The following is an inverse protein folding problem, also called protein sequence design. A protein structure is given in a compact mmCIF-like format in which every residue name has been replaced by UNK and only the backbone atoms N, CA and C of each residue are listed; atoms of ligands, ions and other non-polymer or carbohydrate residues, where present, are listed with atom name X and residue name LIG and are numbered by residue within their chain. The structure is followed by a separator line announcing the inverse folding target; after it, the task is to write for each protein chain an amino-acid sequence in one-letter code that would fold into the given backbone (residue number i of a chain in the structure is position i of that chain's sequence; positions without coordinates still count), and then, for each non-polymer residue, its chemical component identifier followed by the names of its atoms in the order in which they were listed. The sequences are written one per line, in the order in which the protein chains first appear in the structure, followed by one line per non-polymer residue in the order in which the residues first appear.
data_IF_999356052504
#
_entry.id   IF_999356052504
#
_cell.length_a   1.000
_cell.length_b   1.000
_cell.length_c   1.000
_cell.angle_alpha   90.00
_cell.angle_beta   90.00
_cell.angle_gamma   90.00
#
_symmetry.space_group_name_H-M   'P 1'
#
loop_
_entity.id
_entity.type
_entity.pdbx_description
1 polymer ?
#
# COMPACT_ATOMS: atom_id res chain seq x y z
N UNK A 1 -20.99 0.06 5.46
CA UNK A 1 -22.18 -0.33 4.64
C UNK A 1 -23.19 1.37 4.71
N UNK A 2 -22.97 2.13 3.63
CA UNK A 2 -23.39 3.43 3.35
C UNK A 2 -24.34 3.72 2.68
N UNK A 3 -25.37 2.50 2.30
CA UNK A 3 -26.76 2.78 1.51
C UNK A 3 -27.80 2.83 2.46
N UNK A 4 -28.19 2.96 2.93
CA UNK A 4 -29.53 2.60 3.86
C UNK A 4 -31.11 3.38 3.83
N UNK A 5 -30.95 4.13 2.37
CA UNK A 5 -32.03 4.34 1.34
C UNK A 5 -31.79 4.20 0.15
N UNK A 6 -33.07 3.85 -0.57
CA UNK A 6 -32.81 3.87 -1.77
C UNK A 6 -33.27 4.95 -2.43
N UNK A 7 -32.19 6.38 -1.58
CA UNK A 7 -32.52 7.71 -2.52
C UNK A 7 -32.15 8.16 -3.79
N UNK A 8 -32.31 8.28 -4.72
CA UNK A 8 -31.85 8.60 -5.86
C UNK A 8 -31.16 10.66 -5.46
N UNK A 9 -30.27 10.78 -6.51
CA UNK A 9 -29.70 12.05 -6.84
C UNK A 9 -31.19 12.88 -7.16
N UNK A 10 -31.88 12.64 -8.25
CA UNK A 10 -33.09 13.41 -8.16
C UNK A 10 -33.67 13.77 -6.88
N UNK A 11 -34.16 12.65 -5.83
CA UNK A 11 -34.81 13.37 -4.92
C UNK A 11 -34.59 13.98 -4.01
N UNK A 12 -32.63 14.17 -3.86
CA UNK A 12 -32.46 15.31 -3.03
C UNK A 12 -32.19 16.10 -3.75
N UNK A 13 -32.18 16.05 -4.98
CA UNK A 13 -32.43 17.78 -5.77
C UNK A 13 -33.71 18.29 -5.77
N UNK A 14 -34.75 17.43 -5.32
CA UNK A 14 -35.81 17.94 -5.30
C UNK A 14 -36.36 18.34 -3.68
N UNK A 15 -35.93 17.44 -2.78
CA UNK A 15 -36.09 18.22 -1.49
C UNK A 15 -35.12 19.42 -1.50
N UNK A 16 -34.11 19.44 -2.10
CA UNK A 16 -33.53 20.82 -2.24
C UNK A 16 -33.92 21.97 -2.59
N UNK A 17 -35.12 21.84 -3.21
CA UNK A 17 -35.86 22.55 -4.37
C UNK A 17 -34.93 22.92 -5.18
N UNK A 18 -34.16 22.54 -5.99
CA UNK A 18 -33.31 22.80 -6.84
C UNK A 18 -33.94 22.19 -8.25
N UNK A 19 -34.78 21.76 -8.27
CA UNK A 19 -35.70 20.86 -9.28
C UNK A 19 -37.21 20.52 -8.87
N UNK A 20 -37.92 21.10 -9.98
CA UNK A 20 -39.50 21.21 -9.46
C UNK A 20 -40.11 19.62 -9.57
N UNK A 21 -40.60 19.14 -8.68
CA UNK A 21 -41.29 17.43 -8.30
C UNK A 21 -42.08 17.73 -9.87
N UNK A 22 -42.72 18.29 -10.87
CA UNK A 22 -43.02 18.22 -11.74
C UNK A 22 -42.50 17.62 -13.09
N UNK A 23 -40.98 18.49 -13.33
CA UNK A 23 -39.61 17.89 -13.88
C UNK A 23 -39.27 16.77 -13.53
N UNK A 24 -39.50 16.33 -12.23
CA UNK A 24 -38.74 15.14 -11.94
C UNK A 24 -39.27 14.13 -12.13
N UNK A 25 -40.45 13.96 -12.86
CA UNK A 25 -40.88 12.50 -13.51
C UNK A 25 -39.89 12.35 -14.46
N UNK A 26 -40.06 13.42 -15.72
CA UNK A 26 -38.69 12.94 -16.46
C UNK A 26 -37.78 12.38 -16.47
N UNK A 27 -37.18 12.66 -15.18
CA UNK A 27 -35.57 12.07 -14.79
C UNK A 27 -35.82 10.88 -13.94
N UNK A 28 -36.56 10.77 -13.64
CA UNK A 28 -36.67 9.49 -12.51
C UNK A 28 -36.10 8.04 -13.01
N UNK A 29 -36.24 7.79 -14.58
CA UNK A 29 -35.74 6.65 -15.28
C UNK A 29 -34.50 6.84 -15.76
N UNK A 30 -33.67 8.04 -15.45
CA UNK A 30 -32.45 8.20 -15.35
C UNK A 30 -31.33 7.36 -14.73
N UNK A 31 -30.34 6.73 -14.85
CA UNK A 31 -28.68 6.62 -14.19
C UNK A 31 -28.81 7.90 -13.40
N UNK A 32 -27.88 8.32 -12.07
CA UNK A 32 -27.57 9.12 -11.41
C UNK A 32 -26.34 9.82 -12.59
N UNK A 33 -25.55 9.26 -13.15
CA UNK A 33 -24.68 9.94 -14.02
C UNK A 33 -25.44 10.74 -15.30
N UNK A 34 -26.17 9.74 -15.54
CA UNK A 34 -26.95 10.31 -17.56
C UNK A 34 -27.82 11.06 -16.67
N UNK A 35 -28.39 11.35 -15.30
CA UNK A 35 -29.17 12.69 -14.90
C UNK A 35 -28.41 14.01 -14.88
N UNK A 36 -26.99 13.82 -13.89
CA UNK A 36 -26.24 14.91 -13.83
C UNK A 36 -25.64 15.03 -15.46
N UNK A 37 -25.47 14.55 -16.61
CA UNK A 37 -25.01 15.00 -17.45
C UNK A 37 -26.25 15.81 -18.18
N UNK A 38 -27.64 15.19 -18.25
CA UNK A 38 -28.65 16.07 -19.00
C UNK A 38 -28.66 17.20 -18.04
N UNK A 39 -28.96 17.14 -16.57
CA UNK A 39 -29.15 18.50 -15.83
C UNK A 39 -28.11 19.65 -16.31
N UNK A 40 -26.90 19.16 -16.16
CA UNK A 40 -26.04 20.03 -16.89
C UNK A 40 -26.13 20.56 -18.09
N UNK A 41 -26.42 19.80 -19.20
CA UNK A 41 -26.68 20.60 -20.41
C UNK A 41 -27.40 21.23 -20.71
N UNK A 42 -28.27 21.14 -19.95
CA UNK A 42 -29.58 22.15 -19.91
C UNK A 42 -29.72 23.49 -18.67
N UNK A 43 -28.26 23.02 -18.14
CA UNK A 43 -28.00 24.72 -17.48
C UNK A 43 -29.21 24.81 -15.71
N UNK A 44 -29.92 23.30 -15.88
CA UNK A 44 -30.92 23.73 -14.16
C UNK A 44 -30.06 23.32 -13.29
N UNK A 45 -28.97 22.91 -12.73
CA UNK A 45 -28.05 23.13 -11.71
C UNK A 45 -26.84 23.14 -12.04
N UNK A 46 -25.98 23.86 -11.37
CA UNK A 46 -24.63 23.83 -11.05
C UNK A 46 -23.85 22.57 -10.57
N UNK A 47 -22.61 23.07 -10.69
CA UNK A 47 -21.55 21.88 -10.83
C UNK A 47 -21.85 21.26 -9.09
N UNK A 48 -21.64 22.54 -8.64
CA UNK A 48 -21.52 22.45 -6.75
C UNK A 48 -22.79 22.05 -6.56
N UNK A 49 -24.14 22.43 -6.45
CA UNK A 49 -25.47 21.50 -6.47
C UNK A 49 -25.10 20.28 -6.16
N UNK A 50 -24.72 20.17 -7.73
CA UNK A 50 -25.19 18.60 -7.69
C UNK A 50 -23.60 18.17 -7.36
N UNK A 51 -22.61 18.19 -6.89
CA UNK A 51 -21.73 17.70 -5.77
C UNK A 51 -22.42 17.89 -4.17
N UNK A 52 -22.99 19.02 -3.73
CA UNK A 52 -23.61 19.26 -2.53
C UNK A 52 -24.82 18.04 -2.44
N UNK A 53 -25.23 17.68 -3.62
CA UNK A 53 -26.62 16.68 -3.14
C UNK A 53 -25.69 15.44 -3.52
N UNK A 54 -24.52 14.77 -4.18
CA UNK A 54 -24.05 13.30 -3.65
C UNK A 54 -23.86 13.44 -2.27
N UNK A 55 -22.77 14.37 -1.76
CA UNK A 55 -22.60 14.81 -0.54
C UNK A 55 -23.39 14.46 0.50
N UNK A 56 -24.72 14.85 0.27
CA UNK A 56 -25.94 14.54 1.06
C UNK A 56 -26.51 13.27 0.67
N UNK A 57 -26.50 12.60 -0.21
CA UNK A 57 -26.98 10.93 -0.91
C UNK A 57 -25.90 10.33 0.03
N UNK A 58 -24.85 10.22 -0.09
CA UNK A 58 -23.97 9.47 0.76
C UNK A 58 -23.36 9.57 2.00
N UNK A 59 -24.07 10.41 2.55
CA UNK A 59 -23.27 10.74 3.64
C UNK A 59 -22.13 11.28 3.59
N UNK A 60 -21.75 12.07 2.71
CA UNK A 60 -19.92 12.36 2.82
C UNK A 60 -19.74 13.72 3.02
N UNK A 61 -18.46 13.65 3.29
CA UNK A 61 -18.41 15.01 3.31
C UNK A 61 -17.86 16.08 1.87
N UNK A 62 -18.09 16.97 2.08
CA UNK A 62 -17.54 17.84 0.56
C UNK A 62 -16.28 18.62 0.94
N UNK A 63 -15.37 18.12 0.18
CA UNK A 63 -13.90 18.56 0.84
C UNK A 63 -13.77 19.81 -0.85
N UNK A 64 -12.99 20.77 -0.34
CA UNK A 64 -12.39 22.18 -1.43
C UNK A 64 -10.51 21.37 -1.44
N UNK A 65 -10.15 21.25 -2.45
CA UNK A 65 -8.82 20.88 -2.86
C UNK A 65 -8.10 21.71 -3.55
N UNK A 66 -8.59 22.78 -3.94
CA UNK A 66 -7.93 23.85 -4.54
C UNK A 66 -6.61 24.62 -3.55
N UNK A 67 -5.68 24.74 -3.99
CA UNK A 67 -4.93 25.40 -3.54
C UNK A 67 -4.12 24.65 -2.38
N UNK A 68 -4.84 23.52 -2.49
CA UNK A 68 -4.12 22.89 -1.31
C UNK A 68 -2.81 21.93 -1.82
N UNK A 69 -1.75 22.46 -0.82
CA UNK A 69 -0.38 21.42 -1.21
C UNK A 69 -0.41 20.09 -0.53
N UNK A 70 -0.76 18.70 -1.06
CA UNK A 70 -0.74 17.54 -0.73
C UNK A 70 0.50 16.78 -0.76
N UNK A 71 1.08 16.33 0.41
CA UNK A 71 2.48 15.39 0.53
C UNK A 71 2.47 14.52 -0.60
N UNK A 72 3.58 14.41 -1.15
CA UNK A 72 3.88 13.23 -2.27
C UNK A 72 3.41 12.08 -2.23
N UNK A 73 4.22 12.05 -0.30
CA UNK A 73 3.85 10.42 -0.22
C UNK A 73 2.33 10.05 0.56
N UNK A 74 1.58 11.13 0.32
CA UNK A 74 0.05 10.67 0.31
C UNK A 74 -0.46 10.58 -1.17
N UNK A 75 -0.08 11.45 -1.84
CA UNK A 75 -0.56 11.15 -3.38
C UNK A 75 -0.05 9.65 -4.18
N UNK A 76 0.76 9.82 -3.94
CA UNK A 76 1.69 8.56 -4.17
C UNK A 76 0.73 6.98 -3.27
N UNK A 77 0.08 6.94 -2.48
CA UNK A 77 -1.34 6.16 -2.15
C UNK A 77 -1.93 5.66 -3.31
N UNK A 78 -2.63 6.58 -4.12
CA UNK A 78 -3.41 6.07 -5.29
C UNK A 78 -2.43 6.75 -6.37
N UNK A 79 -2.02 5.94 -6.87
CA UNK A 79 -0.99 6.10 -8.26
C UNK A 79 -1.87 7.03 -9.53
N UNK A 80 -1.31 7.80 -10.18
CA UNK A 80 -2.04 8.51 -10.96
C UNK A 80 -2.58 7.81 -11.77
N UNK A 81 -2.47 6.75 -12.45
CA UNK A 81 -3.21 6.10 -13.49
C UNK A 81 -4.64 5.63 -12.72
N UNK A 82 -4.80 5.36 -11.70
CA UNK A 82 -5.95 4.50 -11.05
C UNK A 82 -6.65 6.24 -10.29
N UNK A 83 -5.71 7.31 -10.35
CA UNK A 83 -6.45 9.10 -9.87
C UNK A 83 -7.46 9.51 -11.19
N UNK A 84 -6.43 9.31 -12.44
CA UNK A 84 -7.21 9.27 -13.51
C UNK A 84 -8.34 8.44 -14.07
N UNK A 85 -8.54 6.93 -14.08
CA UNK A 85 -9.14 5.78 -14.57
C UNK A 85 -10.45 6.69 -13.36
N UNK A 86 -10.25 6.16 -12.35
CA UNK A 86 -11.04 6.20 -10.93
C UNK A 86 -11.86 7.86 -10.84
N UNK A 87 -11.35 8.95 -11.16
CA UNK A 87 -11.59 10.14 -10.33
C UNK A 87 -11.54 10.45 -9.41
N UNK A 88 -10.47 9.80 -8.58
CA UNK A 88 -10.48 10.06 -7.25
C UNK A 88 -8.79 10.17 -6.56
N UNK A 89 -9.03 10.31 -5.87
CA UNK A 89 -7.34 11.04 -4.90
C UNK A 89 -7.31 11.08 -3.97
N UNK A 90 -5.58 10.42 -3.07
CA UNK A 90 -5.45 10.88 -1.95
C UNK A 90 -5.35 12.16 -1.61
N UNK A 91 -5.88 12.33 -0.31
CA UNK A 91 -5.53 14.36 0.21
C UNK A 91 -5.19 14.38 1.43
N UNK A 92 -5.32 13.13 2.52
CA UNK A 92 -4.42 12.92 3.51
C UNK A 92 -4.15 11.89 3.86
N UNK A 93 -3.54 11.42 4.97
CA UNK A 93 -2.89 10.03 5.32
C UNK A 93 -2.99 10.40 7.12
N UNK A 94 -3.35 9.54 7.82
CA UNK A 94 -3.76 9.83 9.38
C UNK A 94 -2.96 8.52 10.19
N UNK A 95 -1.97 8.07 10.93
CA UNK A 95 -1.84 6.70 11.37
C UNK A 95 -2.52 5.81 10.18
N UNK A 96 -3.61 4.87 10.40
CA UNK A 96 -4.00 3.73 9.71
C UNK A 96 -5.70 3.99 8.82
N UNK A 97 -5.61 6.01 8.33
CA UNK A 97 -6.62 6.36 7.89
C UNK A 97 -6.51 7.15 6.75
N UNK A 98 -6.62 6.40 5.46
CA UNK A 98 -6.97 7.31 4.31
C UNK A 98 -7.92 8.31 3.82
N UNK A 99 -7.57 9.36 3.59
CA UNK A 99 -8.91 10.53 3.40
C UNK A 99 -8.97 10.59 1.52
N UNK A 100 -10.08 10.01 0.84
CA UNK A 100 -9.88 10.20 -0.54
C UNK A 100 -10.96 10.92 -0.97
N UNK A 101 -10.75 11.64 -1.99
CA UNK A 101 -11.88 12.22 -2.79
C UNK A 101 -12.13 12.37 -3.85
N UNK A 102 -13.77 11.70 -3.84
CA UNK A 102 -13.91 11.54 -5.53
C UNK A 102 -14.57 12.58 -6.32
N UNK A 103 -14.40 12.88 -7.66
CA UNK A 103 -14.69 14.09 -8.41
C UNK A 103 -15.99 13.47 -8.78
N UNK A 104 -16.27 12.62 -9.59
CA UNK A 104 -17.39 11.29 -10.27
C UNK A 104 -17.84 10.68 -9.40
N UNK A 105 -19.03 10.35 -8.57
CA UNK A 105 -19.22 10.05 -7.49
C UNK A 105 -20.41 9.61 -8.45
N UNK A 106 -21.47 10.20 -9.37
CA UNK A 106 -21.79 9.83 -10.31
C UNK A 106 -21.94 8.94 -10.94
N UNK A 107 -20.96 8.37 -11.68
CA UNK A 107 -19.78 7.51 -12.36
C UNK A 107 -19.69 6.31 -11.36
N UNK A 108 -18.83 6.41 -9.95
CA UNK A 108 -18.54 5.87 -9.29
C UNK A 108 -19.59 4.84 -8.97
N UNK A 109 -21.18 5.49 -8.26
CA UNK A 109 -21.97 5.37 -8.23
C UNK A 109 -22.15 3.67 -7.66
N UNK A 110 -22.31 2.41 -8.82
CA UNK A 110 -22.29 1.10 -8.74
C UNK A 110 -20.86 0.61 -8.26
N UNK A 111 -19.86 1.05 -8.39
CA UNK A 111 -18.45 0.16 -8.30
C UNK A 111 -17.63 0.59 -7.25
N UNK A 112 -18.51 2.06 -6.13
CA UNK A 112 -17.68 2.85 -5.60
C UNK A 112 -16.86 2.09 -4.12
N UNK A 113 -17.91 0.95 -3.63
CA UNK A 113 -17.38 -0.06 -2.66
C UNK A 113 -16.59 -0.77 -3.31
N UNK A 114 -16.63 -1.28 -4.64
CA UNK A 114 -15.37 -2.16 -5.25
C UNK A 114 -14.34 -1.20 -5.24
N UNK A 115 -13.89 -0.13 -5.52
CA UNK A 115 -12.64 0.64 -5.56
C UNK A 115 -12.09 1.20 -4.72
N UNK A 116 -12.87 1.30 -4.07
CA UNK A 116 -12.11 1.36 -2.14
C UNK A 116 -12.13 0.03 -1.83
N UNK A 117 -12.77 -0.92 -1.42
CA UNK A 117 -11.98 -1.91 -0.66
C UNK A 117 -10.62 -2.56 -1.77
N UNK A 118 -10.57 -2.27 -2.96
CA UNK A 118 -9.13 -2.68 -3.80
C UNK A 118 -8.45 -1.53 -3.15
N UNK A 119 -8.19 -0.05 -2.74
CA UNK A 119 -7.29 0.21 -2.46
C UNK A 119 -7.16 0.01 -1.01
N UNK A 120 -7.82 -0.35 -0.36
CA UNK A 120 -7.86 -1.11 1.17
C UNK A 120 -7.52 -2.21 1.42
N UNK A 121 -8.01 -3.57 0.43
CA UNK A 121 -6.83 -4.79 0.62
C UNK A 121 -5.40 -4.70 0.55
N UNK A 122 -5.16 -3.93 -0.83
CA UNK A 122 -3.64 -3.57 -1.23
C UNK A 122 -2.72 -3.25 0.01
N UNK A 123 -3.21 -2.94 1.10
CA UNK A 123 -2.63 -1.30 1.66
C UNK A 123 -2.72 -1.94 3.25
N UNK A 124 -3.94 -1.96 3.77
CA UNK A 124 -4.04 -2.47 5.16
C UNK A 124 -4.88 -1.12 5.47
N UNK A 125 -5.51 0.10 4.89
CA UNK A 125 -5.58 1.39 5.81
C UNK A 125 -7.12 1.45 5.59
N UNK A 126 -8.15 2.33 6.56
CA UNK A 126 -9.02 2.12 6.84
C UNK A 126 -9.75 3.48 5.83
N UNK A 127 -10.02 3.35 4.71
CA UNK A 127 -10.64 4.69 3.83
C UNK A 127 -11.91 5.58 4.24
N UNK A 128 -11.66 6.66 4.44
CA UNK A 128 -12.35 7.99 4.44
C UNK A 128 -12.82 8.87 3.37
N UNK A 129 -13.73 8.16 2.17
CA UNK A 129 -14.34 8.89 1.40
C UNK A 129 -14.72 9.89 1.36
N UNK A 130 -14.31 11.27 0.61
CA UNK A 130 -15.36 12.69 0.23
C UNK A 130 -15.17 13.22 -0.71
N UNK A 131 -16.31 13.94 -1.10
CA UNK A 131 -16.71 14.70 -2.34
C UNK A 131 -16.02 15.31 -2.69
N UNK A 132 -15.54 16.02 -3.80
CA UNK A 132 -14.85 17.15 -4.02
C UNK A 132 -15.35 17.43 -5.97
N UNK A 133 -14.74 18.41 -6.43
CA UNK A 133 -14.92 19.05 -7.68
C UNK A 133 -14.18 18.40 -8.45
N UNK A 134 -14.33 18.11 -9.67
CA UNK A 134 -13.69 17.58 -11.02
C UNK A 134 -12.55 19.16 -11.09
N UNK A 135 -12.78 20.35 -10.65
CA UNK A 135 -12.25 21.66 -11.16
C UNK A 135 -10.46 21.37 -9.82
N UNK A 136 -10.68 21.12 -9.08
CA UNK A 136 -10.53 20.81 -7.25
C UNK A 136 -9.28 19.32 -8.09
N UNK A 137 -9.80 18.21 -8.54
CA UNK A 137 -9.42 16.85 -8.49
C UNK A 137 -8.37 17.60 -9.73
N UNK A 138 -8.69 17.91 -10.68
CA UNK A 138 -7.43 18.79 -11.97
C UNK A 138 -6.58 19.45 -11.22
N UNK A 139 -6.79 20.05 -10.26
CA UNK A 139 -5.30 20.83 -9.40
C UNK A 139 -4.41 19.99 -9.19
N UNK A 140 -5.43 19.23 -8.12
CA UNK A 140 -4.37 17.98 -7.34
C UNK A 140 -3.69 17.23 -8.47
N UNK A 141 -4.12 16.94 -9.37
CA UNK A 141 -3.71 16.14 -10.80
C UNK A 141 -2.62 16.12 -10.95
N UNK A 142 -2.22 17.68 -10.87
CA UNK A 142 -1.13 18.86 -11.06
C UNK A 142 0.09 18.53 -10.50
N UNK A 143 -0.63 17.89 -9.75
CA UNK A 143 1.01 17.96 -8.15
C UNK A 143 1.18 16.47 -8.32
N UNK A 144 0.95 15.76 -8.91
CA UNK A 144 1.18 14.49 -9.51
C UNK A 144 1.95 14.49 -10.14
N UNK A 145 2.38 15.21 -10.86
CA UNK A 145 3.20 15.71 -12.22
C UNK A 145 4.77 16.62 -11.84
N UNK A 146 4.26 17.32 -10.78
CA UNK A 146 5.63 18.28 -10.03
C UNK A 146 6.64 17.57 -9.09
N UNK A 147 6.62 16.26 -8.85
CA UNK A 147 7.30 15.35 -8.71
C UNK A 147 7.22 14.32 -8.82
N UNK A 148 7.38 14.18 -10.39
CA UNK A 148 7.14 12.76 -10.93
C UNK A 148 8.82 12.90 -11.20
N UNK A 149 9.57 11.72 -10.39
CA UNK A 149 10.01 10.38 -10.36
C UNK A 149 9.30 9.85 -11.59
N UNK A 150 9.93 10.14 -12.99
CA UNK A 150 8.60 10.28 -14.23
C UNK A 150 7.88 9.41 -14.32
N UNK A 151 6.84 9.19 -14.93
CA UNK A 151 5.87 8.05 -14.98
C UNK A 151 6.46 7.36 -16.26
N UNK A 152 7.57 6.76 -16.10
CA UNK A 152 8.26 6.31 -17.64
C UNK A 152 7.74 7.47 -18.37
N UNK A 153 8.67 7.95 -18.52
CA UNK A 153 8.80 8.79 -19.55
C UNK A 153 9.50 8.27 -20.59
N UNK A 154 9.02 8.70 -21.45
CA UNK A 154 9.59 8.50 -23.45
C UNK A 154 10.48 9.78 -22.85
N UNK A 155 11.30 9.50 -22.33
CA UNK A 155 12.73 10.26 -22.38
C UNK A 155 13.66 9.76 -23.51
N UNK A 156 13.62 10.40 -24.41
CA UNK A 156 14.92 10.07 -25.01
C UNK A 156 16.11 9.39 -24.27
N UNK A 157 16.62 8.37 -24.42
CA UNK A 157 17.80 7.75 -24.04
C UNK A 157 19.02 8.77 -23.68
N UNK A 158 18.48 8.68 -22.20
CA UNK A 158 19.85 9.17 -21.57
C UNK A 158 20.27 8.28 -20.77
N UNK A 159 20.92 7.32 -20.91
CA UNK A 159 22.23 6.10 -20.40
C UNK A 159 22.09 7.14 -19.04
N UNK A 160 21.63 6.71 -17.89
CA UNK A 160 22.28 6.90 -16.44
C UNK A 160 23.44 6.02 -16.24
N UNK A 161 24.37 6.47 -16.18
CA UNK A 161 26.13 5.88 -15.98
C UNK A 161 25.77 5.69 -14.65
N UNK A 162 25.99 4.41 -13.89
CA UNK A 162 25.74 3.81 -12.60
C UNK A 162 27.43 2.83 -12.35
N UNK A 163 27.57 3.33 -10.54
CA UNK A 163 28.83 2.30 -10.49
C UNK A 163 28.14 0.88 -9.61
N UNK A 164 28.25 0.28 -10.46
CA UNK A 164 27.74 -0.99 -9.58
C UNK A 164 28.53 -1.82 -8.70
N UNK A 165 30.01 -1.41 -8.24
CA UNK A 165 30.98 -1.74 -7.68
C UNK A 165 30.25 -1.07 -6.17
N UNK A 166 29.90 -0.28 -6.03
CA UNK A 166 29.64 0.51 -4.53
C UNK A 166 28.15 0.00 -4.03
N UNK A 167 27.47 -0.54 -4.81
CA UNK A 167 26.78 -0.93 -4.47
C UNK A 167 26.34 -2.68 -4.01
N UNK A 168 25.53 -2.77 -3.14
CA UNK A 168 25.39 -4.38 -2.16
C UNK A 168 23.97 -4.87 -3.27
N UNK A 169 24.09 -5.46 -3.82
CA UNK A 169 22.55 -6.14 -4.64
C UNK A 169 22.35 -7.21 -3.89
N UNK A 170 21.00 -7.60 -3.31
CA UNK A 170 20.59 -8.84 -2.79
C UNK A 170 20.19 -9.73 -3.48
N UNK A 171 20.43 -11.03 -3.28
CA UNK A 171 20.16 -12.45 -4.26
C UNK A 171 18.87 -12.58 -4.47
N UNK A 172 17.90 -11.67 -4.00
CA UNK A 172 16.51 -11.48 -4.32
C UNK A 172 16.14 -10.75 -5.97
N UNK A 173 16.98 -9.70 -5.49
CA UNK A 173 16.95 -8.58 -6.80
C UNK A 173 17.69 -9.02 -8.50
N UNK A 174 19.00 -9.45 -7.91
CA UNK A 174 19.94 -10.31 -8.82
C UNK A 174 19.09 -11.37 -9.70
N UNK A 175 18.19 -12.50 -8.95
CA UNK A 175 17.99 -13.38 -9.41
C UNK A 175 16.38 -13.29 -10.11
N UNK A 176 16.37 -12.02 -10.24
CA UNK A 176 15.06 -12.01 -10.99
C UNK A 176 15.17 -11.99 -12.34
N UNK A 177 16.56 -11.78 -12.84
CA UNK A 177 16.74 -12.20 -14.12
C UNK A 177 17.93 -13.06 -14.06
N UNK A 178 17.89 -14.37 -14.71
CA UNK A 178 18.48 -15.93 -14.64
C UNK A 178 20.02 -15.48 -15.40
N UNK A 179 21.16 -16.17 -14.73
CA UNK A 179 22.45 -15.95 -14.84
C UNK A 179 22.66 -15.66 -16.32
N UNK A 180 22.33 -17.05 -17.10
CA UNK A 180 22.44 -16.95 -18.44
C UNK A 180 22.31 -15.85 -19.08
N UNK A 181 20.93 -15.31 -18.98
CA UNK A 181 20.17 -13.95 -19.60
C UNK A 181 21.67 -12.76 -19.54
N UNK A 182 21.60 -12.96 -18.12
CA UNK A 182 22.37 -11.90 -17.30
C UNK A 182 24.06 -11.72 -18.15
N UNK A 183 23.95 -12.51 -18.04
CA UNK A 183 25.91 -12.88 -18.56
C UNK A 183 25.74 -12.72 -20.60
N UNK A 184 24.86 -13.53 -21.16
CA UNK A 184 24.79 -13.91 -22.20
C UNK A 184 24.26 -12.10 -22.60
N UNK A 185 23.58 -11.33 -22.22
CA UNK A 185 23.33 -9.61 -22.27
C UNK A 185 24.20 -8.90 -21.56
N UNK A 186 24.94 -8.94 -20.97
CA UNK A 186 25.85 -8.39 -20.06
C UNK A 186 24.89 -7.08 -19.46
N UNK A 187 23.79 -7.65 -18.53
CA UNK A 187 22.58 -6.56 -18.02
C UNK A 187 22.26 -7.44 -16.59
N UNK A 188 22.31 -6.48 -15.90
CA UNK A 188 21.67 -6.95 -14.21
C UNK A 188 21.29 -6.38 -13.86
N UNK A 189 19.80 -7.05 -12.74
CA UNK A 189 19.33 -6.36 -12.09
C UNK A 189 19.53 -5.33 -10.67
N UNK A 190 20.07 -4.43 -9.95
CA UNK A 190 20.70 -4.18 -9.13
C UNK A 190 19.73 -3.47 -7.66
N UNK A 191 18.88 -3.11 -8.17
CA UNK A 191 17.67 -2.36 -7.06
C UNK A 191 16.27 -2.66 -7.95
N UNK A 192 15.48 -3.60 -6.60
CA UNK A 192 13.67 -3.03 -6.61
C UNK A 192 13.54 -2.75 -6.03
N UNK A 193 13.36 -1.64 -5.83
CA UNK A 193 12.45 -0.78 -4.57
C UNK A 193 10.97 -0.81 -4.59
N UNK A 194 10.54 -1.59 -5.60
CA UNK A 194 9.13 -2.06 -5.18
C UNK A 194 8.98 -3.82 -6.41
N UNK A 195 7.83 -4.39 -6.09
CA UNK A 195 7.26 -5.46 -6.68
C UNK A 195 7.20 -5.44 -8.44
N UNK A 196 6.75 -4.21 -8.46
CA UNK A 196 6.35 -3.49 -9.96
C UNK A 196 6.82 -2.32 -10.51
N UNK A 197 8.25 -1.99 -10.09
CA UNK A 197 9.48 -1.60 -10.49
C UNK A 197 10.78 -2.50 -10.04
N UNK A 198 11.66 -2.12 -11.31
CA UNK A 198 12.87 -2.45 -11.13
C UNK A 198 14.19 -1.64 -11.98
N UNK A 199 15.30 -1.69 -11.39
CA UNK A 199 16.59 -0.90 -11.84
C UNK A 199 17.48 -2.36 -12.51
N UNK A 200 17.61 -1.72 -13.93
CA UNK A 200 18.49 -2.69 -14.92
C UNK A 200 19.53 -1.99 -14.97
N UNK A 201 21.05 -2.63 -15.21
CA UNK A 201 22.05 -2.12 -15.73
C UNK A 201 22.40 -3.04 -17.27
N UNK A 202 23.25 -1.99 -17.84
CA UNK A 202 23.09 -2.52 -18.91
C UNK A 202 24.59 -2.19 -19.63
N UNK A 203 25.27 -3.28 -20.11
CA UNK A 203 26.38 -2.69 -20.64
C UNK A 203 25.98 -1.64 -22.14
N UNK A 204 25.46 -2.75 -23.38
CA UNK A 204 24.83 -1.85 -24.55
C UNK A 204 23.49 -1.55 -24.68
N UNK A 205 23.15 -0.75 -24.05
CA UNK A 205 21.28 0.08 -24.69
C UNK A 205 21.39 0.27 -26.33
N UNK A 206 22.47 -0.31 -26.84
CA UNK A 206 21.82 -0.26 -28.24
C UNK A 206 21.54 -1.41 -28.93
N UNK A 207 21.92 -2.72 -27.68
CA UNK A 207 21.64 -4.15 -28.89
C UNK A 207 20.28 -4.69 -28.90
N UNK A 208 20.05 -4.54 -30.05
CA UNK A 208 18.49 -5.01 -30.28
C UNK A 208 17.67 -6.02 -29.62
N UNK A 209 18.44 -6.76 -28.71
CA UNK A 209 18.06 -8.17 -28.21
C UNK A 209 17.83 -8.23 -26.57
N UNK A 210 18.58 -7.04 -26.33
CA UNK A 210 18.47 -6.12 -24.81
C UNK A 210 17.13 -5.65 -24.33
N UNK A 211 17.00 -4.86 -25.80
CA UNK A 211 15.83 -3.84 -26.12
C UNK A 211 14.64 -4.77 -26.05
N UNK A 212 14.24 -5.61 -26.75
CA UNK A 212 13.31 -7.31 -27.23
C UNK A 212 13.03 -7.53 -25.14
N UNK A 213 14.21 -8.11 -25.14
CA UNK A 213 14.30 -8.87 -22.97
C UNK A 213 13.45 -8.17 -22.34
N UNK A 214 14.08 -6.91 -22.39
CA UNK A 214 13.43 -5.70 -21.46
C UNK A 214 11.83 -5.30 -21.65
N UNK A 215 11.36 -5.04 -22.96
CA UNK A 215 9.96 -5.05 -23.27
C UNK A 215 9.12 -6.22 -23.34
N UNK A 216 9.55 -7.32 -23.07
CA UNK A 216 8.79 -8.91 -22.97
C UNK A 216 8.89 -8.80 -21.23
N UNK A 217 9.69 -8.42 -20.28
CA UNK A 217 9.56 -8.43 -18.69
C UNK A 217 8.98 -7.40 -18.48
N UNK A 218 8.55 -6.17 -19.08
CA UNK A 218 7.92 -4.86 -18.67
C UNK A 218 6.07 -5.64 -19.12
N UNK A 219 5.93 -5.82 -20.15
CA UNK A 219 4.77 -6.24 -20.76
C UNK A 219 4.26 -7.75 -19.92
N UNK A 220 4.82 -8.40 -19.87
CA UNK A 220 4.71 -9.74 -19.71
C UNK A 220 3.80 -9.97 -17.64
N UNK A 221 4.65 -8.62 -16.76
CA UNK A 221 4.63 -8.43 -15.55
C UNK A 221 4.64 -7.26 -15.11
N UNK A 222 3.80 -6.33 -16.18
CA UNK A 222 3.58 -4.94 -15.63
C UNK A 222 4.23 -4.36 -14.71
N UNK A 223 5.54 -4.84 -15.05
CA UNK A 223 6.77 -3.94 -14.14
C UNK A 223 7.51 -2.73 -14.74
N UNK A 224 8.02 -1.62 -14.34
CA UNK A 224 8.59 -0.54 -14.96
C UNK A 224 9.84 -1.04 -14.92
N UNK A 225 10.82 -0.92 -15.55
CA UNK A 225 12.01 -1.23 -15.62
C UNK A 225 12.87 -0.06 -16.01
N UNK A 226 13.75 0.77 -15.64
CA UNK A 226 14.57 1.69 -15.15
C UNK A 226 16.47 1.35 -16.00
N UNK A 227 16.28 1.80 -17.07
CA UNK A 227 18.09 1.23 -17.56
C UNK A 227 19.12 2.52 -17.11
N UNK A 228 19.85 1.72 -16.96
CA UNK A 228 21.02 2.35 -16.36
C UNK A 228 22.59 1.71 -17.25
N UNK A 229 23.63 2.51 -17.87
CA UNK A 229 24.86 2.25 -18.22
C UNK A 229 25.66 1.94 -17.13
N UNK A 230 26.30 0.60 -17.29
CA UNK A 230 27.74 0.23 -16.46
C UNK A 230 28.46 -0.61 -17.11
N UNK A 231 29.72 -0.30 -17.06
CA UNK A 231 30.80 -0.74 -17.51
C UNK A 231 30.34 -2.46 -17.65
N UNK A 232 31.03 -3.42 -18.67
CA UNK A 232 31.20 -4.42 -18.89
C UNK A 232 31.93 -5.15 -17.49
N UNK A 233 33.26 -4.77 -17.34
CA UNK A 233 33.64 -5.40 -16.16
C UNK A 233 32.97 -4.80 -14.90
N UNK A 234 32.24 -4.05 -14.76
CA UNK A 234 31.65 -3.61 -13.40
C UNK A 234 30.43 -4.68 -13.21
N UNK A 235 29.35 -4.86 -14.66
CA UNK A 235 28.70 -6.12 -14.42
C UNK A 235 28.92 -7.48 -14.15
N UNK A 236 30.04 -7.88 -15.04
CA UNK A 236 30.76 -9.25 -14.49
C UNK A 236 30.83 -9.35 -13.07
N UNK A 237 31.81 -8.42 -12.53
CA UNK A 237 31.66 -8.61 -10.95
C UNK A 237 30.43 -8.62 -10.12
N UNK A 238 29.46 -8.32 -10.26
CA UNK A 238 27.90 -8.03 -10.00
C UNK A 238 27.42 -9.60 -10.13
N UNK A 239 27.94 -10.72 -10.75
CA UNK A 239 27.98 -11.96 -11.21
C UNK A 239 27.96 -12.37 -9.69
N UNK A 240 28.85 -12.03 -8.86
CA UNK A 240 29.39 -12.76 -7.43
C UNK A 240 28.26 -12.58 -6.83
N UNK A 241 26.89 -11.81 -6.85
CA UNK A 241 25.56 -11.98 -6.13
C UNK A 241 24.69 -12.78 -6.62
N UNK A 242 25.07 -13.67 -7.81
CA UNK A 242 24.62 -14.87 -7.90
C UNK A 242 24.32 -16.37 -7.38
N UNK A 243 25.69 -16.28 -6.58
CA UNK A 243 26.12 -17.05 -5.80
C UNK A 243 25.25 -17.10 -4.80
N UNK A 244 23.89 -18.43 -4.54
CA UNK A 244 23.53 -18.33 -2.93
C UNK A 244 24.71 -18.24 -1.71
N UNK A 245 24.64 -17.63 -0.84
CA UNK A 245 25.51 -17.14 0.40
C UNK A 245 25.83 -18.75 0.57
N UNK A 246 27.26 -18.78 0.31
CA UNK A 246 27.89 -19.84 0.99
C UNK A 246 27.36 -19.97 2.06
N UNK A 247 26.93 -20.97 3.00
CA UNK A 247 26.82 -21.54 3.94
C UNK A 247 28.53 -21.27 4.51
N UNK A 248 29.15 -20.52 5.36
CA UNK A 248 30.35 -20.43 5.82
C UNK A 248 30.86 -22.19 6.44
N UNK A 249 31.28 -22.84 5.96
CA UNK A 249 31.71 -23.68 6.91
C UNK A 249 31.61 -23.85 8.17
N UNK A 250 30.52 -24.49 8.91
CA UNK A 250 30.15 -23.92 10.31
C UNK A 250 31.88 -24.55 10.66
N UNK A 251 32.59 -23.85 11.51
CA UNK A 251 33.88 -24.51 12.00
C UNK A 251 33.76 -25.27 13.16
N UNK A 252 33.77 -26.85 12.37
CA UNK A 252 33.70 -27.49 12.76
C UNK A 252 33.68 -27.87 14.07
N UNK A 253 33.02 -27.47 15.36
CA UNK A 253 33.65 -28.01 16.87
C UNK A 253 35.09 -29.06 16.63
N UNK A 254 35.95 -29.06 17.10
CA UNK A 254 37.07 -30.10 16.90
C UNK A 254 36.43 -31.38 17.53
N UNK A 255 36.20 -32.24 16.91
CA UNK A 255 35.97 -33.57 17.48
C UNK A 255 36.35 -34.09 19.18
N UNK A 256 35.25 -34.24 19.64
CA UNK A 256 35.90 -34.85 20.96
C UNK A 256 36.57 -35.88 21.03
N UNK A 257 37.71 -35.63 21.98
CA UNK A 257 39.09 -36.84 21.72
C UNK A 257 37.94 -37.91 22.17
N UNK A 258 38.67 -38.87 21.37
CA UNK A 258 38.97 -40.54 21.27
C UNK A 258 38.83 -40.80 22.70
N UNK A 259 37.67 -41.75 22.92
CA UNK A 259 37.62 -42.47 24.44
C UNK A 259 38.99 -43.12 24.57
N UNK A 260 39.87 -42.64 25.55
CA UNK A 260 40.79 -43.80 25.53
C UNK A 260 41.14 -44.56 26.07
N UNK A 261 41.95 -45.93 25.41
CA UNK A 261 42.42 -47.36 25.14
C UNK A 261 42.44 -47.59 26.18
N UNK A 262 41.95 -48.16 27.19
CA UNK A 262 42.23 -48.38 28.83
C UNK A 262 42.72 -49.54 28.39
N UNK A 263 43.78 -50.06 27.88
CA UNK A 263 44.69 -51.31 28.56
C UNK A 263 44.20 -52.42 29.76
N UNK A 264 44.16 -53.42 29.88
CA UNK A 264 43.86 -54.04 31.09
C UNK A 264 44.80 -54.28 31.98
N UNK A 265 44.59 -54.33 33.09
CA UNK A 265 45.51 -54.75 34.58
C UNK A 265 44.87 -55.18 35.76
N UNK A 266 44.92 -55.88 35.44
CA UNK A 266 44.50 -57.83 37.06
C UNK A 266 44.66 -57.14 38.34
N UNK A 267 43.40 -57.06 39.07
CA UNK A 267 43.38 -58.06 40.03
C UNK A 267 43.62 -57.07 41.77
N UNK A 268 42.45 -57.65 42.17
CA UNK A 268 42.61 -57.53 43.71
C UNK A 268 41.61 -57.26 45.15
N UNK A 269 40.87 -57.67 45.06
CA UNK A 269 39.80 -57.78 46.40
C UNK A 269 38.83 -56.68 47.13
N UNK A 270 37.73 -57.19 47.49
CA UNK A 270 37.14 -57.38 48.60
C UNK A 270 37.24 -56.00 49.78
N UNK A 271 35.44 -55.63 49.44
CA UNK A 271 34.76 -55.62 51.34
C UNK A 271 33.44 -55.14 50.69
N UNK A 272 32.26 -55.98 51.20
CA UNK A 272 31.03 -55.61 51.46
C UNK A 272 30.35 -54.18 51.98
N UNK A 273 29.25 -53.71 51.60
CA UNK A 273 28.26 -53.98 52.93
C UNK A 273 26.86 -52.86 51.86
N UNK A 274 25.85 -53.85 51.51
CA UNK A 274 24.95 -53.57 51.10
C UNK A 274 23.87 -53.32 52.45
N UNK A 275 22.51 -53.22 52.87
CA UNK A 275 21.80 -52.13 51.94
C UNK A 275 21.17 -51.33 52.81
N UNK A 276 19.91 -50.61 52.28
CA UNK A 276 18.60 -50.20 52.69
C UNK A 276 17.81 -49.68 51.71
N UNK A 277 16.42 -49.75 51.17
CA UNK A 277 16.02 -49.46 50.10
C UNK A 277 14.26 -49.44 51.02
N UNK A 278 13.15 -48.79 50.73
CA UNK A 278 12.51 -48.59 49.21
C UNK A 278 11.32 -46.90 49.84
N UNK A 279 11.09 -46.20 48.87
CA UNK A 279 9.78 -45.72 48.95
C UNK A 279 9.09 -44.65 47.93
N UNK A 280 8.89 -44.72 46.75
CA UNK A 280 7.31 -44.59 46.39
C UNK A 280 6.61 -42.92 46.49
N UNK A 281 5.60 -42.63 45.41
CA UNK A 281 5.16 -41.77 45.54
C UNK A 281 5.11 -40.35 45.30
N UNK A 282 5.08 -39.28 44.49
CA UNK A 282 3.71 -39.20 43.53
C UNK A 282 3.69 -38.17 43.00
N UNK A 283 3.45 -38.04 41.51
CA UNK A 283 2.84 -36.62 41.21
C UNK A 283 1.52 -36.16 41.58
N UNK A 284 0.68 -35.24 41.47
CA UNK A 284 0.39 -34.32 40.70
C UNK A 284 0.44 -32.92 41.09
N UNK A 285 -0.32 -32.17 40.39
CA UNK A 285 -0.37 -30.63 40.06
C UNK A 285 -1.34 -29.44 40.19
N UNK A 286 -1.32 -28.41 40.01
CA UNK A 286 -2.18 -26.75 40.31
C UNK A 286 -1.54 -25.72 40.53
N UNK A 287 -1.83 -24.43 40.16
CA UNK A 287 -2.78 -23.91 39.34
C UNK A 287 -2.52 -22.52 38.93
N UNK A 288 -2.94 -22.16 38.18
CA UNK A 288 -3.73 -20.72 37.72
C UNK A 288 -4.32 -19.93 38.94
N UNK A 289 -4.16 -18.45 39.30
CA UNK A 289 -4.67 -17.47 39.67
C UNK A 289 -4.33 -16.01 38.87
N UNK A 290 -5.03 -15.68 37.75
CA UNK A 290 -6.00 -15.00 38.42
C UNK A 290 -6.17 -13.48 38.99
N UNK A 291 -6.71 -12.49 37.90
CA UNK A 291 -6.70 -10.88 38.15
C UNK A 291 -7.57 -11.21 39.43
N UNK A 292 -7.55 -9.65 40.27
CA UNK A 292 -8.76 -8.67 40.33
C UNK A 292 -8.55 -7.12 39.66
N UNK A 293 -8.86 -5.76 39.49
CA UNK A 293 -10.12 -5.55 39.69
C UNK A 293 -10.12 -4.03 39.24
N UNK A 294 -11.47 -3.57 38.38
CA UNK A 294 -11.60 -2.41 38.21
C UNK A 294 -12.36 -1.49 39.49
N UNK A 295 -12.08 0.05 39.47
CA UNK A 295 -12.94 1.18 40.40
C UNK A 295 -13.36 2.00 39.48
N UNK A 296 -14.91 1.82 40.10
CA UNK A 296 -15.79 2.74 39.40
C UNK A 296 -16.28 3.74 40.50
N UNK A 297 -16.93 4.26 40.35
CA UNK A 297 -18.28 6.02 41.18
C UNK A 297 -17.54 6.85 42.18
N UNK A 298 -17.86 8.04 42.40
CA UNK A 298 -19.31 8.34 42.12
C UNK A 298 -19.76 9.74 42.05
N UNK A 299 -20.70 10.12 41.65
CA UNK A 299 -21.61 11.52 40.89
C UNK A 299 -20.93 12.65 42.32
N UNK A 300 -21.18 13.99 42.06
CA UNK A 300 -22.71 15.32 42.02
C UNK A 300 -22.29 16.38 42.22
N UNK A 301 -23.19 17.05 40.96
CA UNK A 301 -23.39 18.47 41.33
C UNK A 301 -23.25 19.47 41.05
N UNK A 302 -24.03 20.24 40.30
CA UNK A 302 -24.71 21.97 40.51
C UNK A 302 -24.30 22.47 39.34
N UNK A 303 -25.50 23.19 38.48
CA UNK A 303 -25.86 24.47 38.02
C UNK A 303 -25.58 25.90 38.75
N UNK A 304 -25.75 26.53 37.70
CA UNK A 304 -26.62 27.85 38.00
C UNK A 304 -26.58 29.10 36.78
N UNK A 305 -27.76 29.04 36.62
CA UNK A 305 -28.41 29.95 35.41
C UNK A 305 -27.64 31.13 35.34
N UNK A 306 -27.88 31.89 34.19
CA UNK A 306 -27.39 33.61 34.25
C UNK A 306 -27.99 34.25 32.79
N UNK A 307 -28.72 34.83 32.83
CA UNK A 307 -29.35 35.51 31.40
C UNK A 307 -29.04 36.61 30.34
N UNK A 308 -29.16 36.70 29.10
CA UNK A 308 -29.12 37.65 28.44
C UNK A 308 -29.16 39.28 29.04
N UNK A 309 -28.72 40.12 28.79
CA UNK A 309 -29.21 41.49 28.96
C UNK A 309 -29.05 42.16 27.39
N UNK A 310 -29.93 42.84 27.34
CA UNK A 310 -30.24 43.91 26.18
C UNK A 310 -30.37 44.84 26.56
N UNK A 311 -30.56 46.10 25.62
CA UNK A 311 -30.66 47.45 25.60
C UNK A 311 -29.80 48.33 26.18
N UNK A 312 -29.85 49.77 25.43
CA UNK A 312 -30.60 50.56 24.51
C UNK A 312 -29.66 51.11 23.35
#
# INVERSE_FOLDING_TARGET
MFLGNNKKLIDVLVETGKIKREDAHDFEKLTNQALEEKLQAQGLVSQEDINWAYAALYSLPLVKLKDTSIPQEVLAIIPENLARKYKIVAYAHTGDVLKVAIAEPGRLAANLNQVLEEIKSQKGLKIMPAITSMADLNFVLQQYSHHQTPPAAVTPKVSREINLDEIQIPYEVISKFPEDIARKYKMVVFEAPHPSFIKVAVADPNDRKVREILDFVREKNDIAIEEYHATPAQIYRSFRFYQPPKESPQVASPPPPAPAVSQPATGGKLSESTPVAPATSELPPKKFVSRPAPSALSSQGKAPEAKPATTP
#
